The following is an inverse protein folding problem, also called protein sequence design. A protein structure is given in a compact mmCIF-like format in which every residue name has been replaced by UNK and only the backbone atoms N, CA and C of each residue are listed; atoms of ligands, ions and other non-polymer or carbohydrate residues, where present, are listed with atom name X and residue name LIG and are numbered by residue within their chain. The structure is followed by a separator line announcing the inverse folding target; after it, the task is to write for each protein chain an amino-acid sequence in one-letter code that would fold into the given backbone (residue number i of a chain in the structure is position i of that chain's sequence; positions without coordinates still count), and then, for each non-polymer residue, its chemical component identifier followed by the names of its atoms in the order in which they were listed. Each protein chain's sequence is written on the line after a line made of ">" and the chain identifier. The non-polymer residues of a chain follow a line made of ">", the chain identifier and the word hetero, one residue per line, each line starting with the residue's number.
data_IF_861270547348
#
_entry.id   IF_861270547348
#
_cell.length_a   1.000
_cell.length_b   1.000
_cell.length_c   1.000
_cell.angle_alpha   90.00
_cell.angle_beta   90.00
_cell.angle_gamma   90.00
#
_symmetry.space_group_name_H-M   'P 1'
#
loop_
_entity.id
_entity.type
_entity.pdbx_description
1 polymer ?
#
# COMPACT_ATOMS: atom_id res chain seq x y z
N UNK A 1 -31.20 -12.24 27.55
CA UNK A 1 -30.11 -12.39 26.54
C UNK A 1 -30.43 -12.65 24.95
N UNK A 2 -30.04 -12.08 23.92
CA UNK A 2 -30.63 -12.33 23.00
C UNK A 2 -29.55 -14.08 22.13
N UNK A 3 -28.34 -14.02 23.39
CA UNK A 3 -27.83 -15.51 22.42
C UNK A 3 -28.31 -16.98 22.98
N UNK A 4 -29.34 -17.06 23.87
CA UNK A 4 -30.51 -18.05 24.05
C UNK A 4 -31.17 -18.11 22.46
N UNK A 5 -31.72 -19.00 22.09
CA UNK A 5 -32.85 -19.70 21.08
C UNK A 5 -33.89 -19.95 21.49
N UNK A 6 -34.64 -19.05 20.89
CA UNK A 6 -36.46 -18.39 21.21
C UNK A 6 -36.96 -19.70 21.53
N UNK A 7 -36.42 -21.17 21.58
CA UNK A 7 -36.88 -22.34 22.06
C UNK A 7 -37.12 -22.53 23.84
N UNK A 8 -35.78 -22.07 24.04
CA UNK A 8 -34.92 -22.30 25.49
C UNK A 8 -36.25 -21.10 26.39
N UNK A 9 -36.77 -20.36 25.83
CA UNK A 9 -37.67 -19.87 26.68
C UNK A 9 -39.18 -20.18 26.96
N UNK A 10 -39.66 -21.14 25.74
CA UNK A 10 -40.47 -21.77 26.40
C UNK A 10 -40.38 -23.85 26.78
N UNK A 11 -41.22 -24.27 26.30
CA UNK A 11 -41.29 -26.10 26.89
C UNK A 11 -40.47 -26.62 25.91
N UNK A 12 -40.02 -26.19 24.80
CA UNK A 12 -39.44 -27.53 23.74
C UNK A 12 -38.71 -27.54 24.50
N UNK A 13 -37.94 -29.09 23.66
CA UNK A 13 -36.67 -29.25 24.04
C UNK A 13 -35.04 -28.58 23.08
N UNK A 14 -34.15 -28.42 24.03
CA UNK A 14 -33.10 -27.99 23.44
C UNK A 14 -32.54 -29.70 22.62
N UNK A 15 -32.53 -28.98 21.10
CA UNK A 15 -31.33 -29.47 20.51
C UNK A 15 -29.96 -29.12 19.33
N UNK A 16 -29.22 -29.81 18.83
CA UNK A 16 -28.42 -29.33 18.45
C UNK A 16 -28.31 -27.91 17.76
N UNK A 17 -29.35 -27.66 16.94
CA UNK A 17 -30.27 -26.27 16.86
C UNK A 17 -30.43 -25.43 17.24
N UNK A 18 -30.74 -25.43 19.05
CA UNK A 18 -30.45 -24.80 19.96
C UNK A 18 -28.92 -23.98 19.89
N UNK A 19 -27.63 -25.19 19.80
CA UNK A 19 -26.48 -24.63 20.02
C UNK A 19 -26.32 -23.73 19.09
N UNK A 20 -26.59 -24.18 17.41
CA UNK A 20 -26.01 -23.65 16.09
C UNK A 20 -26.79 -21.67 16.49
N UNK A 21 -27.68 -21.68 17.02
CA UNK A 21 -28.62 -20.54 17.30
C UNK A 21 -27.74 -19.48 18.07
N UNK A 22 -27.03 -20.00 18.94
CA UNK A 22 -26.23 -18.95 20.08
C UNK A 22 -24.70 -18.91 19.26
N UNK A 23 -24.30 -20.26 18.54
CA UNK A 23 -22.70 -19.86 17.63
C UNK A 23 -23.42 -18.81 16.81
N UNK A 24 -24.94 -18.77 15.92
CA UNK A 24 -24.68 -17.51 14.79
C UNK A 24 -25.04 -16.44 16.00
N UNK A 25 -25.62 -15.96 17.18
CA UNK A 25 -25.27 -14.46 17.54
C UNK A 25 -24.54 -14.63 17.91
N UNK A 26 -23.56 -15.18 18.58
CA UNK A 26 -21.99 -15.11 18.87
C UNK A 26 -21.09 -14.63 18.10
N UNK A 27 -21.30 -14.97 16.66
CA UNK A 27 -20.61 -14.86 15.18
C UNK A 27 -21.18 -13.24 14.87
N UNK A 28 -22.39 -13.14 14.86
CA UNK A 28 -23.12 -11.99 14.45
C UNK A 28 -22.25 -10.83 15.53
N UNK A 29 -22.20 -11.30 16.66
CA UNK A 29 -21.18 -9.92 17.66
C UNK A 29 -20.20 -9.73 17.18
N UNK A 30 -19.58 -11.14 17.35
CA UNK A 30 -17.91 -10.62 16.73
C UNK A 30 -17.49 -10.11 15.62
N UNK A 31 -18.41 -9.93 14.49
CA UNK A 31 -18.21 -9.38 13.14
C UNK A 31 -18.92 -8.38 13.62
N UNK A 32 -20.19 -7.56 14.14
CA UNK A 32 -20.90 -6.22 14.37
C UNK A 32 -20.03 -5.48 15.35
N UNK A 33 -19.35 -6.43 16.36
CA UNK A 33 -19.12 -5.95 17.61
C UNK A 33 -19.93 -5.42 18.73
N UNK A 34 -21.64 -6.01 18.64
CA UNK A 34 -22.42 -5.76 18.80
C UNK A 34 -23.10 -6.61 19.46
N UNK A 35 -23.91 -6.47 20.41
CA UNK A 35 -24.84 -7.26 21.20
C UNK A 35 -26.17 -7.68 20.54
N UNK A 36 -26.68 -9.46 20.50
CA UNK A 36 -28.12 -9.46 19.76
C UNK A 36 -28.79 -8.60 19.84
N UNK A 37 -29.07 -8.15 21.76
CA UNK A 37 -30.20 -7.03 21.75
C UNK A 37 -30.46 -5.62 20.91
N UNK A 38 -28.98 -5.03 20.97
CA UNK A 38 -28.26 -3.63 20.50
C UNK A 38 -28.74 -4.09 19.17
N UNK A 39 -28.89 -5.11 18.10
CA UNK A 39 -28.83 -5.41 16.97
C UNK A 39 -30.64 -5.49 16.39
N UNK A 40 -31.58 -6.05 17.49
CA UNK A 40 -32.55 -6.48 17.42
C UNK A 40 -33.42 -4.86 17.63
N UNK A 41 -32.90 -3.94 18.44
CA UNK A 41 -33.23 -2.80 18.70
C UNK A 41 -32.86 -1.40 17.61
N UNK A 42 -32.20 -2.05 16.56
CA UNK A 42 -31.67 -1.26 15.04
C UNK A 42 -30.83 -0.46 15.36
N UNK A 43 -29.70 -0.73 15.79
CA UNK A 43 -28.94 0.24 16.85
C UNK A 43 -28.11 0.18 15.14
N UNK A 44 -27.55 0.93 14.90
CA UNK A 44 -27.02 1.58 13.36
C UNK A 44 -25.78 0.81 13.79
N UNK A 45 -25.28 -0.66 13.12
CA UNK A 45 -23.88 -1.16 13.01
C UNK A 45 -22.84 -0.41 12.39
N UNK A 46 -21.55 -0.25 13.13
CA UNK A 46 -20.96 0.43 12.64
C UNK A 46 -19.81 -0.44 11.47
N UNK A 47 -20.07 0.58 10.29
CA UNK A 47 -19.21 0.30 8.92
C UNK A 47 -18.66 -1.00 8.42
N UNK A 48 -19.51 -1.82 8.65
CA UNK A 48 -19.32 -3.66 8.51
C UNK A 48 -20.01 -4.13 7.65
N UNK A 49 -19.64 -3.73 6.69
CA UNK A 49 -20.27 -4.74 5.40
C UNK A 49 -19.88 -6.03 5.31
N UNK A 50 -20.92 -6.91 5.67
CA UNK A 50 -20.84 -8.39 5.88
C UNK A 50 -20.97 -8.98 4.58
N UNK A 51 -20.00 -9.78 3.90
CA UNK A 51 -20.55 -10.65 2.52
C UNK A 51 -21.64 -11.32 2.67
N UNK A 52 -22.48 -11.19 1.57
CA UNK A 52 -23.85 -11.29 1.39
C UNK A 52 -24.01 -13.27 1.42
N UNK A 53 -23.37 -14.16 0.94
CA UNK A 53 -23.06 -15.27 1.47
C UNK A 53 -22.69 -15.61 2.84
N UNK A 54 -22.14 -14.87 3.70
CA UNK A 54 -21.84 -15.11 5.08
C UNK A 54 -23.05 -14.31 5.97
N UNK A 55 -23.57 -13.57 5.14
CA UNK A 55 -24.95 -13.18 5.75
C UNK A 55 -26.33 -13.65 5.62
N UNK A 56 -26.00 -14.39 4.30
CA UNK A 56 -27.04 -15.94 4.17
C UNK A 56 -26.75 -16.80 5.24
N UNK A 57 -25.78 -17.44 5.57
CA UNK A 57 -25.74 -18.53 6.72
C UNK A 57 -25.62 -17.74 8.21
N UNK A 58 -25.58 -16.58 8.26
CA UNK A 58 -25.93 -16.08 9.45
C UNK A 58 -27.54 -16.28 9.54
N UNK A 59 -27.72 -15.60 8.87
CA UNK A 59 -29.48 -15.75 8.85
C UNK A 59 -30.18 -16.84 8.64
N UNK A 60 -29.93 -18.24 8.54
CA UNK A 60 -30.41 -19.58 8.80
C UNK A 60 -29.66 -19.53 10.16
N UNK A 61 -28.75 -19.24 10.78
CA UNK A 61 -28.12 -20.13 12.01
C UNK A 61 -29.03 -19.52 12.86
N UNK A 62 -30.10 -18.39 12.29
CA UNK A 62 -30.41 -17.21 13.58
C UNK A 62 -31.60 -17.04 13.57
N UNK A 63 -32.34 -18.53 12.61
CA UNK A 63 -33.67 -18.20 12.13
C UNK A 63 -34.73 -18.59 13.42
N UNK A 64 -35.68 -18.28 12.87
CA UNK A 64 -36.58 -18.66 14.61
C UNK A 64 -37.09 -20.00 14.54
N UNK A 65 -37.81 -20.72 13.58
CA UNK A 65 -37.87 -22.17 13.37
C UNK A 65 -36.71 -22.90 13.77
N UNK A 66 -36.70 -23.96 14.31
CA UNK A 66 -35.63 -24.69 14.68
C UNK A 66 -35.14 -25.67 13.32
N UNK A 67 -36.02 -26.35 12.49
CA UNK A 67 -35.96 -26.57 11.33
C UNK A 67 -35.89 -26.47 10.55
N UNK A 68 -35.75 -25.07 9.69
CA UNK A 68 -34.92 -24.06 9.03
C UNK A 68 -33.53 -23.95 9.67
N UNK A 69 -33.04 -24.11 10.50
CA UNK A 69 -31.69 -24.04 11.18
C UNK A 69 -31.05 -25.07 10.23
N UNK A 70 -29.60 -24.58 9.98
CA UNK A 70 -28.56 -26.15 9.58
C UNK A 70 -28.94 -26.88 10.55
N UNK A 71 -28.48 -28.63 10.26
CA UNK A 71 -29.28 -29.63 10.95
C UNK A 71 -27.67 -30.13 11.09
N UNK A 72 -26.58 -29.65 11.57
CA UNK A 72 -25.94 -29.56 12.39
C UNK A 72 -24.02 -28.94 12.12
N UNK A 73 -23.72 -29.01 12.96
CA UNK A 73 -22.58 -27.98 13.00
C UNK A 73 -21.38 -28.42 12.25
N UNK A 74 -21.69 -29.25 11.31
CA UNK A 74 -20.27 -29.92 10.78
C UNK A 74 -21.28 -29.28 9.04
N UNK A 75 -22.24 -28.97 9.16
CA UNK A 75 -22.92 -28.05 7.56
C UNK A 75 -22.61 -26.80 7.93
N UNK A 76 -22.39 -26.03 8.97
CA UNK A 76 -22.20 -24.47 9.37
C UNK A 76 -20.13 -24.58 8.94
N UNK A 77 -19.37 -25.58 9.63
CA UNK A 77 -18.57 -25.14 9.37
C UNK A 77 -17.93 -25.96 7.92
N UNK A 78 -18.54 -26.84 7.10
CA UNK A 78 -18.26 -26.53 5.73
C UNK A 78 -18.29 -25.44 4.89
N UNK A 79 -19.92 -24.75 5.44
CA UNK A 79 -20.27 -23.22 4.82
C UNK A 79 -19.46 -22.88 5.10
N UNK A 80 -18.43 -22.35 6.06
CA UNK A 80 -17.66 -21.25 6.70
C UNK A 80 -16.28 -21.58 5.96
N UNK A 81 -15.86 -23.34 5.94
CA UNK A 81 -14.72 -23.78 5.13
C UNK A 81 -15.24 -22.60 3.23
N UNK A 82 -16.13 -23.52 2.80
CA UNK A 82 -15.82 -22.57 1.76
C UNK A 82 -15.98 -21.59 1.18
N UNK A 83 -16.52 -20.65 2.03
CA UNK A 83 -16.47 -19.17 2.62
C UNK A 83 -15.04 -18.49 2.12
N UNK A 84 -14.28 -19.57 2.95
CA UNK A 84 -12.95 -19.12 3.44
C UNK A 84 -12.14 -19.25 2.14
N UNK A 85 -12.41 -20.19 1.70
CA UNK A 85 -11.36 -21.47 0.55
C UNK A 85 -11.74 -19.73 -0.97
N UNK A 86 -13.09 -20.01 -1.12
CA UNK A 86 -13.52 -18.96 -2.27
C UNK A 86 -12.72 -17.62 -2.22
N UNK A 87 -13.19 -17.14 -1.05
CA UNK A 87 -12.70 -15.86 -0.57
C UNK A 87 -11.25 -15.72 -0.88
N UNK A 88 -10.24 -16.53 -0.89
CA UNK A 88 -8.97 -16.60 -0.74
C UNK A 88 -8.66 -16.90 -2.71
N UNK A 89 -9.45 -17.57 -2.89
CA UNK A 89 -9.44 -17.91 -4.58
C UNK A 89 -9.40 -16.55 -5.39
N UNK A 90 -10.70 -15.73 -4.83
CA UNK A 90 -10.76 -14.55 -5.12
C UNK A 90 -9.55 -13.51 -5.19
N UNK A 91 -9.47 -13.51 -4.22
CA UNK A 91 -7.84 -12.75 -3.77
C UNK A 91 -6.69 -13.29 -4.54
N UNK A 92 -6.29 -14.31 -4.75
CA UNK A 92 -5.28 -14.80 -5.45
C UNK A 92 -5.90 -14.45 -6.67
N UNK A 93 -6.45 -14.75 -7.53
CA UNK A 93 -6.98 -14.58 -8.94
C UNK A 93 -7.00 -12.92 -9.11
N UNK A 94 -7.82 -11.87 -8.30
CA UNK A 94 -7.45 -10.56 -8.37
C UNK A 94 -5.72 -10.18 -8.38
N UNK A 95 -5.23 -10.46 -7.81
CA UNK A 95 -3.57 -10.50 -7.13
C UNK A 95 -2.97 -11.52 -8.64
N UNK A 96 -3.46 -12.68 -9.34
CA UNK A 96 -2.94 -12.39 -10.55
C UNK A 96 -3.03 -12.12 -11.57
N UNK A 97 -4.29 -11.73 -11.54
CA UNK A 97 -4.83 -10.78 -12.76
C UNK A 97 -3.85 -9.49 -12.81
N UNK A 98 -3.98 -8.56 -11.27
CA UNK A 98 -3.06 -7.43 -11.04
C UNK A 98 -1.66 -8.02 -11.65
N UNK A 99 -1.32 -8.76 -10.96
CA UNK A 99 0.41 -8.99 -11.75
C UNK A 99 0.64 -9.11 -12.78
N UNK A 100 -0.27 -9.98 -13.84
CA UNK A 100 -0.73 -10.43 -14.79
C UNK A 100 -0.86 -9.13 -16.20
N UNK A 101 -1.67 -8.22 -15.58
CA UNK A 101 -1.68 -6.93 -16.01
C UNK A 101 -0.76 -5.60 -16.12
N UNK A 102 0.32 -5.46 -15.24
CA UNK A 102 0.91 -5.34 -14.67
C UNK A 102 2.62 -5.50 -15.06
N UNK A 103 2.85 -6.99 -15.73
CA UNK A 103 3.51 -7.38 -16.29
C UNK A 103 3.72 -7.05 -17.84
N UNK A 104 2.38 -7.59 -18.24
CA UNK A 104 1.91 -7.41 -19.90
C UNK A 104 1.86 -5.68 -20.21
N UNK A 105 1.95 -4.84 -19.63
CA UNK A 105 2.13 -3.49 -19.70
C UNK A 105 3.43 -2.77 -19.34
N UNK A 106 4.08 -3.27 -18.18
CA UNK A 106 5.30 -2.61 -17.63
C UNK A 106 6.55 -2.91 -18.56
N UNK A 107 6.93 -4.43 -19.46
CA UNK A 107 7.63 -5.02 -19.91
C UNK A 107 8.06 -4.35 -21.07
N UNK A 108 7.53 -3.49 -22.29
CA UNK A 108 7.84 -2.87 -23.42
C UNK A 108 8.51 -1.23 -22.48
N UNK A 109 7.70 -0.79 -21.31
CA UNK A 109 8.06 0.52 -20.53
C UNK A 109 9.54 0.35 -19.76
N UNK A 110 9.67 -0.93 -19.51
CA UNK A 110 11.34 -1.18 -18.73
C UNK A 110 12.08 -1.30 -19.57
N UNK A 111 11.48 -2.20 -20.86
CA UNK A 111 12.63 -2.28 -21.77
C UNK A 111 12.98 -1.17 -22.38
N UNK A 112 12.54 0.05 -22.92
CA UNK A 112 12.67 0.98 -23.37
C UNK A 112 13.34 2.19 -22.22
N UNK A 113 13.01 2.16 -20.85
CA UNK A 113 13.60 2.80 -20.04
C UNK A 113 15.20 2.54 -20.08
N UNK A 114 15.30 0.77 -19.95
CA UNK A 114 17.02 0.77 -19.56
C UNK A 114 17.31 0.86 -21.42
N UNK A 115 16.87 1.16 -22.46
CA UNK A 115 17.01 1.12 -23.64
C UNK A 115 18.00 3.07 -23.16
N UNK A 116 16.83 3.45 -22.98
CA UNK A 116 17.41 4.85 -22.71
C UNK A 116 18.24 5.42 -21.83
N UNK A 117 18.37 4.51 -20.78
CA UNK A 117 19.57 4.73 -19.83
C UNK A 117 20.76 4.06 -20.73
N UNK A 118 20.92 3.15 -21.28
CA UNK A 118 21.90 2.65 -22.20
C UNK A 118 22.56 3.75 -23.24
N UNK A 119 21.48 4.53 -23.49
CA UNK A 119 21.80 4.98 -24.96
C UNK A 119 22.16 6.57 -24.44
N UNK A 120 21.62 6.97 -23.29
CA UNK A 120 22.43 8.04 -22.47
C UNK A 120 24.00 7.80 -22.04
N UNK A 121 24.41 6.58 -21.80
CA UNK A 121 25.70 5.81 -20.98
C UNK A 121 26.08 5.73 -22.37
N UNK A 122 26.20 5.62 -23.56
CA UNK A 122 26.82 5.05 -25.09
C UNK A 122 27.22 6.64 -25.43
N UNK A 123 26.14 7.95 -24.86
CA UNK A 123 26.58 8.72 -25.37
C UNK A 123 27.67 9.35 -24.74
N UNK A 124 27.66 9.27 -23.66
CA UNK A 124 28.68 9.75 -22.42
C UNK A 124 30.53 8.85 -22.72
N UNK A 125 29.70 7.52 -23.05
CA UNK A 125 31.45 6.55 -23.39
C UNK A 125 32.00 7.45 -24.56
N UNK A 126 31.09 7.31 -26.07
CA UNK A 126 31.48 7.65 -27.21
C UNK A 126 31.76 9.22 -27.14
N UNK A 127 31.79 10.39 -25.95
CA UNK A 127 31.85 11.88 -25.74
C UNK A 127 32.95 12.05 -25.19
N UNK A 128 33.45 10.93 -23.92
CA UNK A 128 34.82 10.58 -23.64
C UNK A 128 34.18 11.52 -22.08
N UNK A 129 32.67 11.96 -22.22
CA UNK A 129 32.03 12.68 -20.98
C UNK A 129 32.22 11.90 -19.67
N UNK A 130 32.71 10.49 -19.56
CA UNK A 130 32.85 9.68 -18.60
C UNK A 130 34.48 9.71 -17.93
N UNK A 131 35.35 10.41 -18.72
CA UNK A 131 36.71 11.11 -18.11
C UNK A 131 37.03 11.69 -17.72
N UNK A 132 35.85 12.85 -17.41
CA UNK A 132 35.47 13.93 -16.64
C UNK A 132 34.87 14.00 -15.23
N UNK A 133 35.37 15.00 -13.98
CA UNK A 133 34.96 15.05 -13.09
C UNK A 133 33.36 15.07 -13.03
N UNK A 134 32.74 15.72 -13.92
CA UNK A 134 31.42 16.01 -14.16
C UNK A 134 30.75 15.15 -14.45
N UNK A 135 30.84 13.66 -14.37
CA UNK A 135 29.91 12.67 -15.05
C UNK A 135 29.46 11.69 -13.47
N UNK A 136 30.15 11.98 -12.30
CA UNK A 136 29.76 11.59 -11.32
C UNK A 136 28.84 12.16 -10.25
N UNK A 137 28.90 13.30 -10.25
CA UNK A 137 28.08 14.49 -9.62
C UNK A 137 26.66 14.59 -10.48
N UNK A 138 26.68 14.25 -11.90
CA UNK A 138 25.96 14.05 -12.93
C UNK A 138 24.59 12.89 -12.65
N UNK A 139 25.67 11.54 -12.60
CA UNK A 139 24.93 10.11 -12.14
C UNK A 139 24.39 9.98 -10.55
N UNK A 140 24.55 11.31 -9.71
CA UNK A 140 24.54 11.18 -8.47
C UNK A 140 22.48 11.94 -8.23
N UNK A 141 22.97 12.90 -9.06
CA UNK A 141 21.90 13.53 -9.42
C UNK A 141 20.32 12.92 -9.69
N UNK A 142 21.04 12.52 -11.27
CA UNK A 142 20.13 11.39 -11.73
C UNK A 142 19.44 10.42 -10.95
N UNK A 143 20.10 9.62 -9.95
CA UNK A 143 19.75 8.66 -9.02
C UNK A 143 18.41 9.45 -8.25
N UNK A 144 19.42 10.80 -7.66
CA UNK A 144 18.04 11.24 -6.61
C UNK A 144 16.43 11.70 -7.17
N UNK A 145 17.11 11.95 -8.60
CA UNK A 145 15.71 12.51 -9.21
C UNK A 145 14.94 11.26 -9.27
N UNK A 146 15.47 10.20 -9.57
CA UNK A 146 14.33 9.11 -9.58
C UNK A 146 14.02 8.34 -8.11
N UNK A 147 14.70 9.01 -7.38
CA UNK A 147 14.40 8.54 -5.89
C UNK A 147 13.29 9.20 -5.67
N UNK A 148 13.38 10.65 -5.35
CA UNK A 148 13.21 11.75 -4.98
C UNK A 148 11.46 11.98 -5.68
N UNK A 149 11.20 11.55 -6.95
CA UNK A 149 9.92 11.44 -7.73
C UNK A 149 8.99 10.16 -7.69
N UNK A 150 9.99 8.69 -7.42
CA UNK A 150 9.67 7.98 -6.51
C UNK A 150 9.00 8.17 -5.30
N UNK A 151 9.49 8.43 -4.18
CA UNK A 151 8.79 8.89 -2.99
C UNK A 151 7.84 10.19 -3.53
N UNK A 152 8.23 11.00 -3.65
CA UNK A 152 6.38 12.06 -3.91
C UNK A 152 5.61 11.13 -4.71
N UNK A 153 5.35 10.43 -5.60
CA UNK A 153 4.55 9.72 -6.11
C UNK A 153 3.53 8.58 -5.02
N UNK A 154 4.73 8.12 -4.10
CA UNK A 154 4.77 6.99 -3.01
C UNK A 154 3.38 7.89 -1.95
N UNK A 155 4.22 9.04 -1.66
CA UNK A 155 3.11 9.83 -0.36
C UNK A 155 1.80 10.53 -0.86
N UNK A 156 2.08 10.64 -2.05
CA UNK A 156 0.62 11.27 -2.54
C UNK A 156 -0.22 10.11 -2.63
N UNK A 157 0.13 9.00 -2.95
CA UNK A 157 -1.28 7.38 -2.96
C UNK A 157 -1.32 7.00 -1.98
N UNK A 158 -0.39 7.33 -0.50
CA UNK A 158 -0.37 7.44 1.01
C UNK A 158 -1.72 8.61 0.88
N UNK A 159 -1.22 9.49 0.84
CA UNK A 159 -2.32 10.28 1.33
C UNK A 159 -3.55 10.70 0.78
N UNK A 160 -3.64 9.46 -0.42
CA UNK A 160 -5.12 9.81 -1.25
C UNK A 160 -5.91 8.19 -1.09
N UNK A 161 -5.27 7.46 -0.49
CA UNK A 161 -5.08 6.45 -0.20
C UNK A 161 -6.17 6.12 1.47
N UNK A 162 -7.67 6.32 1.86
CA UNK A 162 -8.28 6.50 3.05
C UNK A 162 -7.78 5.09 3.77
N UNK A 163 -7.08 4.04 3.26
CA UNK A 163 -7.19 3.05 4.28
C UNK A 163 -5.39 2.71 3.97
N UNK A 164 -5.22 1.74 5.08
CA UNK A 164 -3.94 1.45 4.76
C UNK A 164 -3.19 0.41 4.07
N UNK A 165 -2.18 1.01 3.01
CA UNK A 165 -2.05 0.26 2.11
C UNK A 165 -0.79 -1.22 2.41
N UNK A 166 -1.07 -2.56 1.80
CA UNK A 166 -0.11 -3.06 2.12
C UNK A 166 1.04 -2.87 1.42
N UNK A 167 2.29 -3.37 2.10
CA UNK A 167 3.26 -3.34 1.34
C UNK A 167 3.34 -3.48 -0.26
N UNK A 168 2.42 -4.48 -0.64
CA UNK A 168 2.68 -5.17 -2.55
C UNK A 168 1.75 -4.03 -2.78
N UNK A 169 0.86 -3.06 -2.50
CA UNK A 169 0.06 -2.19 -3.56
C UNK A 169 1.14 -0.99 -3.45
N UNK A 170 1.94 -1.01 -2.64
CA UNK A 170 2.88 0.44 -2.89
C UNK A 170 3.98 -0.15 -3.62
N UNK A 171 4.43 -1.18 -3.26
CA UNK A 171 5.69 -1.27 -4.70
C UNK A 171 5.42 -1.62 -5.66
N UNK A 172 3.84 -1.85 -6.38
CA UNK A 172 3.17 -2.17 -7.07
C UNK A 172 2.96 -0.56 -7.95
N UNK A 173 2.65 0.09 -7.17
CA UNK A 173 2.25 1.23 -7.60
C UNK A 173 3.45 2.46 -7.84
N UNK A 174 4.68 2.30 -6.87
CA UNK A 174 6.19 2.84 -6.79
C UNK A 174 6.33 2.40 -8.56
N UNK A 175 6.49 1.08 -9.01
CA UNK A 175 7.11 0.69 -10.08
C UNK A 175 6.09 1.52 -11.71
N UNK A 176 4.31 1.45 -11.03
CA UNK A 176 3.86 2.21 -11.87
C UNK A 176 3.94 3.30 -12.67
N UNK A 177 4.99 3.83 -11.29
CA UNK A 177 5.31 5.50 -11.43
C UNK A 177 6.98 5.74 -12.05
N UNK A 178 7.62 4.79 -12.19
CA UNK A 178 8.94 4.75 -11.49
C UNK A 178 9.32 5.37 -13.13
N UNK A 179 7.90 5.31 -14.13
CA UNK A 179 8.32 5.54 -15.65
C UNK A 179 8.43 7.30 -15.56
N UNK A 180 7.24 7.89 -14.82
CA UNK A 180 7.64 9.49 -14.88
C UNK A 180 8.49 9.86 -14.08
N UNK A 181 9.10 9.14 -13.08
CA UNK A 181 10.40 9.83 -12.76
C UNK A 181 11.50 9.61 -13.41
N UNK A 182 11.39 8.63 -14.52
CA UNK A 182 13.00 9.13 -15.45
C UNK A 182 12.97 9.90 -16.36
N UNK A 183 11.93 10.61 -16.80
CA UNK A 183 12.12 11.75 -17.71
C UNK A 183 12.69 12.90 -16.57
N UNK A 184 12.54 12.75 -15.44
CA UNK A 184 13.33 13.68 -14.35
C UNK A 184 14.51 13.83 -14.39
N UNK A 185 15.02 12.22 -14.73
CA UNK A 185 16.38 11.97 -15.01
C UNK A 185 17.61 12.31 -15.64
N UNK A 186 16.52 12.65 -16.54
CA UNK A 186 16.99 13.65 -18.19
C UNK A 186 17.46 15.08 -18.32
N UNK A 187 16.85 15.45 -16.99
CA UNK A 187 17.06 17.06 -17.37
C UNK A 187 18.53 17.06 -16.51
N UNK A 188 18.93 16.40 -15.22
CA UNK A 188 20.42 16.86 -15.20
C UNK A 188 21.13 16.04 -16.16
N UNK A 189 21.03 14.96 -16.95
CA UNK A 189 21.84 14.38 -17.99
C UNK A 189 21.91 15.71 -18.86
N UNK A 190 20.84 16.00 -19.52
CA UNK A 190 21.11 17.29 -20.64
C UNK A 190 21.74 18.34 -20.28
N UNK A 191 21.58 18.89 -18.53
CA UNK A 191 22.01 19.96 -18.55
C UNK A 191 23.96 19.68 -18.39
N UNK A 192 24.46 18.62 -17.21
CA UNK A 192 25.26 18.00 -17.91
C UNK A 192 26.40 18.03 -18.84
N UNK A 193 25.55 17.58 -19.62
CA UNK A 193 26.17 17.43 -20.91
C UNK A 193 26.31 18.57 -21.87
N UNK A 194 25.25 19.28 -22.25
CA UNK A 194 25.24 20.87 -22.51
C UNK A 194 26.52 21.58 -21.69
N UNK A 195 26.91 21.70 -20.35
CA UNK A 195 27.94 21.89 -19.90
C UNK A 195 29.22 21.59 -20.61
N UNK A 196 29.68 20.28 -20.06
CA UNK A 196 30.68 19.28 -20.83
C UNK A 196 30.98 20.14 -22.65
N UNK A 197 29.62 19.76 -23.39
CA UNK A 197 29.88 20.41 -24.72
C UNK A 197 30.47 21.61 -24.96
N UNK A 198 30.04 23.21 -23.64
CA UNK A 198 30.52 24.49 -23.65
C UNK A 198 31.86 24.44 -23.40
N UNK A 199 32.31 23.56 -22.24
CA UNK A 199 33.59 23.42 -21.91
C UNK A 199 34.59 22.67 -22.87
N UNK A 200 34.50 21.62 -23.48
CA UNK A 200 34.97 21.48 -24.68
C UNK A 200 35.03 22.25 -25.69
N UNK A 201 34.32 22.86 -26.19
CA UNK A 201 33.95 23.58 -27.07
C UNK A 201 35.08 24.90 -27.08
N UNK A 202 34.65 25.48 -26.27
CA UNK A 202 34.85 27.06 -25.49
C UNK A 202 36.58 26.99 -25.34
N UNK A 203 37.91 27.53 -25.81
CA UNK A 203 39.02 27.98 -25.30
C UNK A 203 38.76 28.49 -23.74
N UNK A 204 39.49 27.93 -22.80
CA UNK A 204 38.96 28.92 -21.65
C UNK A 204 39.53 30.36 -21.57
N UNK A 205 39.99 31.17 -23.20
CA UNK A 205 40.14 32.38 -23.27
C UNK A 205 39.26 33.46 -23.60
N UNK A 206 38.06 32.35 -24.10
CA UNK A 206 36.56 32.84 -24.80
C UNK A 206 35.55 32.63 -23.82
N UNK A 207 35.73 31.85 -22.48
CA UNK A 207 34.88 31.99 -21.59
C UNK A 207 34.31 33.56 -20.92
N UNK A 208 33.03 34.13 -21.37
CA UNK A 208 33.20 35.78 -21.05
C UNK A 208 32.88 34.88 -19.40
N UNK A 209 33.50 36.19 -18.38
CA UNK A 209 32.57 35.98 -17.18
C UNK A 209 31.59 36.04 -16.78
N UNK A 210 30.46 36.67 -17.48
CA UNK A 210 28.87 36.31 -17.69
C UNK A 210 28.44 34.41 -17.73
N UNK A 211 29.33 34.31 -18.72
CA UNK A 211 29.12 32.34 -18.92
C UNK A 211 29.78 31.63 -17.77
N UNK A 212 30.81 32.14 -17.17
CA UNK A 212 31.29 31.46 -16.12
C UNK A 212 30.19 31.54 -14.70
N UNK A 213 30.20 32.54 -14.50
CA UNK A 213 28.89 33.17 -13.71
C UNK A 213 27.29 32.47 -14.05
N UNK A 214 27.02 32.40 -14.93
CA UNK A 214 25.61 31.71 -15.20
C UNK A 214 26.23 29.82 -15.18
N UNK A 215 26.55 29.30 -15.90
CA UNK A 215 27.20 28.18 -15.58
C UNK A 215 27.54 27.38 -14.06
N UNK A 216 28.28 28.26 -13.38
CA UNK A 216 28.83 27.89 -11.48
C UNK A 216 27.12 28.63 -11.26
N UNK A 217 26.13 29.36 -11.31
CA UNK A 217 25.21 29.52 -10.88
C UNK A 217 24.04 28.61 -10.74
N UNK A 218 24.09 27.84 -11.98
CA UNK A 218 22.84 27.09 -12.64
C UNK A 218 22.89 25.63 -12.00
N UNK A 219 25.13 25.41 -11.74
CA UNK A 219 25.38 24.20 -10.61
C UNK A 219 24.80 24.40 -9.13
N UNK A 220 25.33 25.45 -8.48
CA UNK A 220 25.06 25.96 -7.39
C UNK A 220 23.35 25.93 -7.08
N UNK A 221 22.59 26.48 -7.96
CA UNK A 221 21.05 26.43 -7.86
C UNK A 221 20.52 25.36 -7.78
N UNK A 222 20.86 24.24 -8.60
CA UNK A 222 20.49 22.88 -8.91
C UNK A 222 21.14 22.18 -7.38
N UNK A 223 22.49 22.47 -7.25
CA UNK A 223 22.58 21.60 -5.69
C UNK A 223 21.83 22.10 -4.53
N UNK A 224 21.29 23.12 -4.57
CA UNK A 224 20.17 23.81 -3.47
C UNK A 224 19.00 23.33 -3.41
N UNK A 225 18.41 23.49 -4.67
CA UNK A 225 17.61 22.79 -4.78
C UNK A 225 17.36 21.18 -4.77
N UNK A 226 18.44 20.33 -5.14
CA UNK A 226 18.22 19.49 -4.54
C UNK A 226 18.17 18.81 -3.61
N UNK A 227 18.96 19.79 -2.44
CA UNK A 227 19.35 19.64 -1.13
C UNK A 227 18.17 19.95 -0.04
N UNK A 228 17.49 21.12 -0.66
CA UNK A 228 15.97 21.50 -0.32
C UNK A 228 15.14 20.66 -0.45
N UNK A 229 15.25 19.78 -1.79
CA UNK A 229 13.71 19.02 -1.91
C UNK A 229 14.13 17.54 -0.87
N UNK A 230 15.79 17.43 -0.95
CA UNK A 230 15.89 15.80 -0.42
C UNK A 230 15.69 15.99 1.01
N UNK A 231 15.94 17.48 1.96
CA UNK A 231 15.40 17.33 2.87
C UNK A 231 13.78 17.54 3.40
N UNK A 232 13.03 18.30 2.45
CA UNK A 232 11.13 17.95 2.63
C UNK A 232 11.12 16.70 2.58
N UNK A 233 11.68 16.08 1.56
CA UNK A 233 11.21 14.44 1.39
C UNK A 233 11.62 13.81 3.02
N UNK A 234 13.18 13.84 3.27
CA UNK A 234 13.66 12.96 4.18
C UNK A 234 12.81 13.31 5.39
N UNK A 235 12.51 14.59 5.88
CA UNK A 235 12.02 15.42 6.88
C UNK A 235 10.21 14.38 7.40
N UNK A 236 9.59 14.13 5.79
CA UNK A 236 8.43 13.81 6.09
C UNK A 236 8.71 11.76 5.95
N UNK A 237 9.82 11.46 5.65
CA UNK A 237 9.66 10.47 5.92
C UNK A 237 10.28 9.54 7.55
N UNK A 238 11.18 11.07 8.32
CA UNK A 238 11.18 10.68 9.42
C UNK A 238 10.03 10.65 10.09
N UNK A 239 9.21 11.46 9.79
CA UNK A 239 7.84 11.95 10.64
C UNK A 239 7.33 10.35 10.44
N UNK A 240 6.96 9.53 9.56
CA UNK A 240 6.70 8.41 9.56
C UNK A 240 6.79 7.42 10.52
N UNK A 241 8.17 7.06 10.77
CA UNK A 241 8.38 6.22 11.57
C UNK A 241 8.14 6.36 13.02
N UNK A 242 7.59 7.56 13.76
CA UNK A 242 6.97 7.45 15.28
C UNK A 242 5.39 7.09 14.34
N UNK A 243 5.09 7.64 13.97
CA UNK A 243 3.21 7.41 13.55
C UNK A 243 3.18 5.85 13.46
N UNK A 244 4.01 4.59 12.64
CA UNK A 244 3.51 3.89 12.59
C UNK A 244 3.67 2.65 14.02
N UNK A 245 4.68 3.58 15.13
CA UNK A 245 5.30 2.87 15.99
C UNK A 245 4.45 3.28 17.14
N UNK A 246 3.65 4.63 17.63
CA UNK A 246 2.49 5.02 17.87
C UNK A 246 1.31 4.14 17.97
N UNK A 247 0.78 3.84 16.33
CA UNK A 247 -0.35 3.12 15.90
C UNK A 247 0.34 1.54 16.01
N UNK A 248 1.09 1.06 16.39
CA UNK A 248 0.96 -0.08 17.00
C UNK A 248 1.18 -0.50 18.69
N UNK A 249 1.18 0.86 18.76
CA UNK A 249 1.32 0.81 20.52
C UNK A 249 0.13 0.71 21.13
N UNK A 250 -0.96 1.87 20.34
CA UNK A 250 -2.36 1.73 20.53
C UNK A 250 -2.43 0.74 20.16
N UNK A 251 -2.84 -0.24 19.22
CA UNK A 251 -3.07 -2.07 18.96
C UNK A 251 -2.58 -2.54 20.17
N UNK A 252 -1.71 -2.42 20.78
CA UNK A 252 -1.58 -2.93 22.20
C UNK A 252 -2.20 -2.99 23.48
N UNK A 253 -3.72 -3.81 23.37
CA UNK A 253 -4.34 -4.07 24.56
C UNK A 253 -3.65 -3.86 26.29
N UNK A 254 -4.41 -2.92 27.01
CA UNK A 254 -3.50 -2.82 28.19
C UNK A 254 -3.11 -3.56 28.98
N UNK A 255 -2.48 -3.99 29.63
CA UNK A 255 -1.79 -5.49 30.67
C UNK A 255 -2.97 -5.98 31.34
N UNK A 256 -3.96 -4.88 31.69
CA UNK A 256 -5.01 -4.79 33.04
C UNK A 256 -5.92 -5.93 32.61
N UNK A 257 -5.69 -6.54 31.64
CA UNK A 257 -6.98 -7.77 31.13
C UNK A 257 -5.97 -9.07 31.14
N UNK A 258 -5.12 -9.23 31.17
CA UNK A 258 -3.93 -11.14 31.41
C UNK A 258 -4.05 -11.12 32.95
N UNK A 259 -4.45 -10.37 34.05
CA UNK A 259 -4.29 -10.59 35.27
C UNK A 259 -5.98 -11.74 35.62
N UNK A 260 -7.28 -11.36 34.55
CA UNK A 260 -7.90 -11.89 34.75
C UNK A 260 -8.28 -13.41 34.33
N UNK A 261 -7.62 -14.12 33.64
CA UNK A 261 -7.22 -14.89 33.39
C UNK A 261 -6.53 -16.57 33.86
N UNK A 262 -5.86 -16.07 34.72
CA UNK A 262 -5.01 -17.08 35.27
C UNK A 262 -5.92 -17.18 37.46
N UNK A 263 -7.12 -16.83 37.31
CA UNK A 263 -7.89 -16.88 38.15
C UNK A 263 -9.15 -17.84 37.92
N UNK A 264 -9.39 -18.93 37.42
CA UNK A 264 -10.47 -20.05 37.99
C UNK A 264 -10.42 -21.12 37.36
#
# INVERSE_FOLDING_TARGET
>A
SGYAAPEQYGKAQTTAQTDIYGLGATLQTLLTGKEPLEILAGGASRDCTIPEKLQTLLTRMLEREASERPQSVDEVKQSLQWLKEHSLEQRVKRTLAFTWNFLAHSSLEVFLLVAALLFIYLIFLFTGFSNTPLWIPCLLLMLSAVVCRSAYYLRREVEEAASRLHAKEVLGAVLKRLKGSILYALIPAIFFFYLYINYNIQRPEDLSIGGALFLGGGVLASIIYGLSFFKREISWLLHLVPSWRQAHKHQQVPPLQQHMHKRR
#
